data_IF_133891735277
#
_entry.id   IF_133891735277
#
_cell.length_a   1.000
_cell.length_b   1.000
_cell.length_c   1.000
_cell.angle_alpha   90.00
_cell.angle_beta   90.00
_cell.angle_gamma   90.00
#
_symmetry.space_group_name_H-M   'P 1'
#
loop_
_entity.id
_entity.type
_entity.pdbx_description
1 polymer ?
#
# COMPACT_ATOMS: atom_id res chain seq x y z
N UNK A 1 -22.34 -46.80 -24.39
CA UNK A 1 -22.26 -45.28 -24.35
C UNK A 1 -23.53 -44.11 -23.54
N UNK A 2 -23.36 -44.74 -22.15
CA UNK A 2 -24.51 -44.07 -21.08
C UNK A 2 -24.01 -43.11 -20.09
N UNK A 3 -23.95 -42.47 -20.36
CA UNK A 3 -23.43 -40.63 -19.67
C UNK A 3 -24.56 -41.25 -18.66
N UNK A 4 -24.18 -41.05 -17.36
CA UNK A 4 -25.11 -41.27 -16.16
C UNK A 4 -25.39 -39.84 -15.30
N UNK A 5 -26.62 -39.25 -15.24
CA UNK A 5 -27.04 -38.48 -15.08
C UNK A 5 -26.93 -38.01 -13.41
N UNK A 6 -26.94 -38.63 -12.72
CA UNK A 6 -26.02 -38.37 -11.55
C UNK A 6 -24.42 -37.93 -11.31
N UNK A 7 -23.84 -38.33 -12.38
CA UNK A 7 -22.68 -37.83 -12.84
C UNK A 7 -22.50 -36.64 -12.98
N UNK A 8 -23.40 -36.65 -14.01
CA UNK A 8 -23.50 -35.51 -14.90
C UNK A 8 -23.68 -34.10 -13.69
N UNK A 9 -25.01 -34.36 -12.67
CA UNK A 9 -25.08 -33.49 -12.02
C UNK A 9 -24.01 -33.12 -10.91
N UNK A 10 -23.48 -34.26 -10.41
CA UNK A 10 -21.92 -33.80 -9.76
C UNK A 10 -21.03 -32.83 -9.90
N UNK A 11 -20.75 -33.46 -11.77
CA UNK A 11 -19.73 -33.01 -12.40
C UNK A 11 -20.31 -31.08 -12.33
N UNK A 12 -21.70 -30.87 -12.74
CA UNK A 12 -22.11 -29.68 -12.92
C UNK A 12 -21.67 -28.29 -11.28
N UNK A 13 -22.19 -29.45 -10.40
CA UNK A 13 -22.07 -28.96 -8.97
C UNK A 13 -20.77 -28.34 -8.54
N UNK A 14 -19.82 -29.40 -9.04
CA UNK A 14 -18.08 -29.04 -9.19
C UNK A 14 -17.80 -27.99 -9.52
N UNK A 15 -18.13 -28.01 -11.23
CA UNK A 15 -17.74 -26.72 -11.83
C UNK A 15 -18.74 -25.41 -11.36
N UNK A 16 -19.30 -25.53 -11.02
CA UNK A 16 -20.09 -24.20 -10.44
C UNK A 16 -19.62 -23.82 -8.97
N UNK A 17 -19.02 -24.74 -7.95
CA UNK A 17 -18.71 -24.32 -7.06
C UNK A 17 -17.39 -24.09 -7.49
N UNK A 18 -15.79 -24.58 -8.51
CA UNK A 18 -14.71 -23.76 -8.74
C UNK A 18 -15.13 -22.34 -8.99
N UNK A 19 -16.19 -22.05 -9.68
CA UNK A 19 -16.33 -20.94 -10.56
C UNK A 19 -16.78 -20.06 -9.70
N UNK A 20 -17.78 -20.47 -8.52
CA UNK A 20 -17.58 -19.14 -7.34
C UNK A 20 -16.40 -19.03 -6.53
N UNK A 21 -15.65 -19.55 -6.35
CA UNK A 21 -14.30 -19.66 -5.96
C UNK A 21 -13.52 -18.96 -6.57
N UNK A 22 -13.58 -18.90 -8.02
CA UNK A 22 -12.54 -18.16 -9.01
C UNK A 22 -13.31 -16.32 -8.62
N UNK A 23 -14.75 -16.31 -8.66
CA UNK A 23 -15.49 -14.92 -8.68
C UNK A 23 -14.93 -14.32 -7.70
N UNK A 24 -15.01 -14.95 -6.11
CA UNK A 24 -14.77 -14.71 -5.13
C UNK A 24 -13.18 -13.61 -4.61
N UNK A 25 -12.07 -15.23 -5.53
CA UNK A 25 -10.62 -14.73 -5.50
C UNK A 25 -10.59 -13.37 -6.25
N UNK A 26 -10.96 -12.97 -7.82
CA UNK A 26 -11.50 -11.88 -8.16
C UNK A 26 -11.91 -10.88 -7.62
N UNK A 27 -12.68 -10.87 -6.61
CA UNK A 27 -13.60 -9.47 -5.80
C UNK A 27 -12.41 -9.04 -5.20
N UNK A 28 -11.43 -10.50 -4.14
CA UNK A 28 -11.23 -10.21 -3.22
C UNK A 28 -9.45 -9.11 -3.58
N UNK A 29 -9.30 -9.79 -4.75
CA UNK A 29 -8.24 -9.09 -5.85
C UNK A 29 -8.39 -7.74 -6.32
N UNK A 30 -9.78 -7.72 -6.78
CA UNK A 30 -10.18 -6.14 -7.17
C UNK A 30 -10.02 -5.53 -5.85
N UNK A 31 -10.60 -5.50 -4.83
CA UNK A 31 -10.81 -4.57 -3.58
C UNK A 31 -9.20 -4.65 -2.82
N UNK A 32 -8.04 -5.15 -2.95
CA UNK A 32 -7.13 -5.06 -2.46
C UNK A 32 -6.82 -3.99 -3.97
N UNK A 33 -6.56 -4.32 -5.00
CA UNK A 33 -5.92 -3.19 -5.45
C UNK A 33 -6.53 -1.84 -5.76
N UNK A 34 -8.15 -2.25 -5.39
CA UNK A 34 -8.82 -0.10 -5.03
C UNK A 34 -8.27 -0.02 -3.92
N UNK A 35 -7.71 -0.63 -2.80
CA UNK A 35 -7.58 -0.22 -1.33
C UNK A 35 -5.99 0.49 -1.75
N UNK A 36 -5.06 -0.33 -2.34
CA UNK A 36 -3.87 0.21 -2.52
C UNK A 36 -4.19 1.55 -3.54
N UNK A 37 -4.54 1.91 -4.63
CA UNK A 37 -4.86 3.15 -5.41
C UNK A 37 -5.37 4.47 -4.49
N UNK A 38 -6.48 3.88 -3.34
CA UNK A 38 -6.94 4.78 -2.80
C UNK A 38 -5.63 5.24 -1.90
N UNK A 39 -4.66 4.35 -1.54
CA UNK A 39 -3.76 4.64 -0.32
C UNK A 39 -2.64 5.19 -1.01
N UNK A 40 -2.04 5.10 -2.09
CA UNK A 40 -1.17 5.88 -3.23
C UNK A 40 -1.55 7.24 -3.46
N UNK A 41 -2.57 7.44 -3.40
CA UNK A 41 -3.45 8.79 -4.29
C UNK A 41 -3.67 9.55 -3.17
N UNK A 42 -3.23 9.16 -1.78
CA UNK A 42 -3.67 9.39 -0.53
C UNK A 42 -2.27 10.67 -0.12
N UNK A 43 -2.78 11.67 0.59
CA UNK A 43 -1.61 12.87 0.67
C UNK A 43 -0.33 12.41 1.39
N UNK A 44 -0.88 11.73 2.85
CA UNK A 44 0.01 11.51 3.53
C UNK A 44 1.47 10.24 2.56
N UNK A 45 0.62 9.55 1.58
CA UNK A 45 1.55 8.60 0.71
C UNK A 45 2.76 9.88 0.00
N UNK A 46 1.90 11.00 -0.65
CA UNK A 46 2.84 12.08 -1.49
C UNK A 46 3.74 12.75 -0.23
N UNK A 47 3.01 13.22 0.76
CA UNK A 47 4.05 14.13 1.71
C UNK A 47 5.30 13.16 2.07
N UNK A 48 4.82 11.75 1.79
CA UNK A 48 6.70 10.66 2.67
C UNK A 48 7.41 11.03 1.87
N UNK A 49 6.96 10.90 0.60
CA UNK A 49 7.62 10.83 -1.15
C UNK A 49 8.71 11.84 -1.28
N UNK A 50 8.11 13.09 -0.45
CA UNK A 50 8.42 14.12 -1.23
C UNK A 50 9.52 14.41 -0.07
N UNK A 51 9.50 14.03 0.68
CA UNK A 51 10.28 14.21 1.76
C UNK A 51 11.45 13.11 2.00
N UNK A 52 11.17 12.42 1.35
CA UNK A 52 12.54 11.23 0.99
C UNK A 52 13.06 11.97 -0.24
N UNK A 53 12.27 12.56 -1.49
CA UNK A 53 13.00 13.75 -2.43
C UNK A 53 14.18 14.68 -1.54
N UNK A 54 13.53 15.08 -0.51
CA UNK A 54 14.20 16.73 0.01
C UNK A 54 15.69 15.66 1.12
N UNK A 55 15.35 14.76 1.25
CA UNK A 55 16.61 13.99 1.89
C UNK A 55 17.17 13.93 1.09
N UNK A 56 17.16 13.51 -0.21
CA UNK A 56 17.93 12.55 -1.08
C UNK A 56 18.81 14.17 -1.63
N UNK A 57 18.08 15.33 -1.97
CA UNK A 57 18.35 16.43 -2.40
C UNK A 57 19.63 16.99 -1.49
N UNK A 58 19.26 17.22 0.42
CA UNK A 58 20.14 17.48 1.31
C UNK A 58 21.14 16.43 1.83
N UNK A 59 21.24 15.54 1.04
CA UNK A 59 22.46 14.24 1.49
C UNK A 59 23.20 15.08 0.53
N UNK A 60 22.92 14.97 -1.09
CA UNK A 60 23.92 15.47 -2.26
C UNK A 60 24.31 16.56 -1.78
N UNK A 61 23.22 18.11 -1.48
CA UNK A 61 24.38 19.44 -0.91
C UNK A 61 25.16 18.76 0.19
N UNK A 62 24.99 17.95 0.86
CA UNK A 62 25.69 18.42 2.50
C UNK A 62 26.89 17.27 2.02
N UNK A 63 27.17 16.43 1.05
CA UNK A 63 28.08 15.58 0.31
C UNK A 63 29.11 16.39 -0.28
N UNK A 64 28.34 17.39 -1.34
CA UNK A 64 29.21 18.47 -2.12
C UNK A 64 29.98 19.61 -1.28
N UNK A 65 29.14 20.06 -0.24
CA UNK A 65 30.03 20.71 0.45
C UNK A 65 31.13 21.30 0.79
N UNK A 66 31.59 22.42 0.75
CA UNK A 66 33.07 23.16 1.03
C UNK A 66 33.46 23.00 3.29
N UNK A 67 34.23 23.01 3.42
CA UNK A 67 34.60 22.97 4.73
C UNK A 67 33.90 23.65 6.15
N UNK A 68 33.70 24.58 4.86
CA UNK A 68 32.69 25.79 5.34
C UNK A 68 31.40 26.37 5.38
N UNK A 69 30.80 25.38 4.72
CA UNK A 69 29.43 25.16 4.74
C UNK A 69 28.77 23.66 5.23
N UNK A 70 29.56 22.83 5.36
CA UNK A 70 29.35 21.44 5.70
C UNK A 70 28.90 21.37 7.01
N UNK A 71 28.77 21.86 7.81
CA UNK A 71 27.70 21.97 8.91
C UNK A 71 26.28 22.36 9.26
N UNK A 72 26.16 23.55 8.40
CA UNK A 72 25.03 24.07 8.08
C UNK A 72 24.56 22.88 7.02
N UNK A 73 24.80 22.55 6.13
CA UNK A 73 24.25 21.22 5.06
C UNK A 73 24.07 20.22 5.52
N UNK A 74 25.19 19.56 7.11
CA UNK A 74 24.49 18.47 7.60
C UNK A 74 23.58 18.96 8.74
N UNK A 75 23.46 20.20 9.07
CA UNK A 75 22.06 20.11 10.12
C UNK A 75 20.74 20.62 9.06
N UNK A 76 21.05 21.18 7.68
CA UNK A 76 19.93 20.62 6.79
C UNK A 76 19.56 19.19 6.18
N UNK A 77 20.51 18.20 6.25
CA UNK A 77 20.10 17.19 6.02
C UNK A 77 19.50 16.78 6.98
N UNK A 78 19.99 16.64 8.45
CA UNK A 78 19.20 16.19 9.74
C UNK A 78 18.27 16.53 9.73
N UNK A 79 17.44 18.01 9.52
CA UNK A 79 16.41 18.46 9.38
C UNK A 79 15.24 17.49 8.55
N UNK A 80 15.93 17.17 7.29
CA UNK A 80 15.61 16.59 6.05
C UNK A 80 14.68 14.88 6.65
N UNK A 81 15.99 14.24 6.79
CA UNK A 81 15.46 13.10 8.12
C UNK A 81 14.57 13.33 8.96
N UNK A 82 14.49 14.51 9.90
CA UNK A 82 13.41 14.31 10.67
C UNK A 82 12.47 14.74 10.35
N UNK A 83 12.02 15.40 8.94
CA UNK A 83 10.75 15.53 8.21
C UNK A 83 10.18 14.53 7.54
N UNK A 84 11.13 13.35 7.05
CA UNK A 84 10.83 12.06 6.52
C UNK A 84 10.22 10.79 7.22
N UNK A 85 10.67 11.11 8.58
CA UNK A 85 10.82 9.84 9.52
C UNK A 85 9.17 10.42 9.96
N UNK A 86 8.97 11.55 9.86
CA UNK A 86 7.30 12.36 10.53
C UNK A 86 6.03 12.05 9.59
N UNK A 87 6.78 12.29 8.41
CA UNK A 87 5.87 11.96 7.38
C UNK A 87 5.46 10.28 7.31
N UNK A 88 6.94 9.67 7.42
CA UNK A 88 7.10 7.88 7.06
C UNK A 88 5.80 7.73 8.43
N UNK A 89 5.81 8.22 9.19
CA UNK A 89 4.80 7.95 10.77
C UNK A 89 3.74 7.98 10.31
N UNK A 90 3.09 9.06 9.74
CA UNK A 90 1.94 9.71 9.43
C UNK A 90 1.11 8.88 8.46
N UNK A 91 2.00 8.38 7.33
CA UNK A 91 1.56 7.30 6.57
C UNK A 91 1.22 5.78 7.07
N UNK A 92 2.42 5.72 8.19
CA UNK A 92 2.13 4.53 8.33
C UNK A 92 0.62 4.11 9.49
N UNK A 93 0.60 5.43 10.34
CA UNK A 93 -0.69 5.74 10.79
C UNK A 93 -2.19 5.65 9.94
N UNK A 94 -2.04 6.07 8.89
CA UNK A 94 -3.08 6.14 7.60
C UNK A 94 -3.41 4.55 7.30
N UNK A 95 -1.82 3.82 7.29
CA UNK A 95 -2.41 2.53 6.64
C UNK A 95 -2.98 2.09 7.13
N UNK A 96 -2.51 2.42 8.96
CA UNK A 96 -3.45 0.88 9.81
C UNK A 96 -4.69 1.61 10.20
N UNK A 97 -5.03 2.60 10.30
CA UNK A 97 -6.75 3.22 9.70
C UNK A 97 -7.26 2.62 8.95
N UNK A 98 -6.98 2.69 8.02
CA UNK A 98 -7.52 2.18 6.53
C UNK A 98 -7.30 0.40 7.15
N UNK A 99 -6.83 -0.25 6.66
CA UNK A 99 -6.78 -1.66 7.54
C UNK A 99 -7.83 -1.88 8.71
N UNK A 100 -8.12 -1.30 9.16
CA UNK A 100 -8.82 -1.30 10.95
C UNK A 100 -10.24 -0.66 10.07
N UNK A 101 -10.73 0.05 9.19
CA UNK A 101 -12.15 0.63 8.99
C UNK A 101 -12.82 -0.48 8.26
N UNK A 102 -11.80 -1.30 7.29
CA UNK A 102 -12.44 -2.08 6.32
C UNK A 102 -12.81 -3.40 7.24
N UNK A 103 -12.05 -4.04 8.15
CA UNK A 103 -12.29 -4.94 8.83
C UNK A 103 -13.54 -5.08 9.84
N UNK A 104 -13.88 -3.72 10.26
CA UNK A 104 -14.74 -3.20 10.96
C UNK A 104 -15.68 -3.06 9.95
N UNK A 105 -16.01 -2.62 8.55
CA UNK A 105 -17.02 -2.97 7.63
C UNK A 105 -17.14 -4.25 7.30
N UNK A 106 -16.76 -5.33 7.11
CA UNK A 106 -16.65 -6.65 7.17
C UNK A 106 -17.30 -7.35 7.99
N UNK A 107 -16.81 -6.75 9.27
CA UNK A 107 -17.79 -7.23 10.08
C UNK A 107 -19.00 -6.62 10.90
N UNK A 108 -19.52 -5.59 10.06
CA UNK A 108 -21.10 -5.14 10.18
C UNK A 108 -21.72 -5.81 9.22
N UNK A 109 -21.29 -6.50 7.94
CA UNK A 109 -22.03 -6.54 6.66
C UNK A 109 -22.13 -8.04 6.86
#
# INVERSE_FOLDING_TARGET
MLTHPALMLELAKGVTAARIRDAERRATVDTDTGLIDQLMVSCAHREWTEAAADVSVAYFRWSGAGSSDRKLAFAAYGAALDREAAAASAYADRLASFGSRELGGLASA
#
